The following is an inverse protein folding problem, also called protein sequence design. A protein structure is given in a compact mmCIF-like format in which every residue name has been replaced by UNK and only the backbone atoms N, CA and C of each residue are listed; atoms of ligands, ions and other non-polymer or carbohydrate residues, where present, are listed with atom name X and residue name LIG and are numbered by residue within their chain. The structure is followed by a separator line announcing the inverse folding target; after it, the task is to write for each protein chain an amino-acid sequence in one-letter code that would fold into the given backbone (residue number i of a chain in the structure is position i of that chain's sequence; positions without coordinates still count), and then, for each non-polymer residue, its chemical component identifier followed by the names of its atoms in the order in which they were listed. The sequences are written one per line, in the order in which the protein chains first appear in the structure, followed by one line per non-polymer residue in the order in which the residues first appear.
data_IF_543988436483
#
_entry.id   IF_543988436483
#
_cell.length_a   1.000
_cell.length_b   1.000
_cell.length_c   1.000
_cell.angle_alpha   90.00
_cell.angle_beta   90.00
_cell.angle_gamma   90.00
#
_symmetry.space_group_name_H-M   'P 1'
#
loop_
_entity.id
_entity.type
_entity.pdbx_description
1 polymer ?
#
# COMPACT_ATOMS: atom_id res chain seq x y z
N UNK A 1 -15.52 -22.18 -31.86
CA UNK A 1 -14.23 -22.46 -32.06
C UNK A 1 -13.83 -21.47 -32.15
N UNK A 2 -13.11 -21.10 -31.37
CA UNK A 2 -11.62 -19.40 -31.27
C UNK A 2 -12.31 -18.59 -30.39
N UNK A 3 -11.34 -18.81 -29.15
CA UNK A 3 -11.53 -18.10 -28.20
C UNK A 3 -11.36 -16.27 -28.61
N UNK A 4 -12.36 -15.47 -27.91
CA UNK A 4 -11.69 -14.29 -27.98
C UNK A 4 -11.02 -14.15 -26.12
N UNK A 5 -9.86 -14.23 -26.66
CA UNK A 5 -8.77 -13.19 -25.48
C UNK A 5 -9.14 -11.68 -25.00
N UNK A 6 -9.95 -12.12 -23.68
CA UNK A 6 -10.23 -10.70 -23.22
C UNK A 6 -9.05 -10.13 -21.99
N UNK A 7 -7.93 -9.74 -23.01
CA UNK A 7 -6.96 -9.11 -22.19
C UNK A 7 -7.83 -7.64 -20.99
N UNK A 8 -7.72 -7.97 -19.81
CA UNK A 8 -8.52 -6.76 -19.10
C UNK A 8 -6.85 -5.73 -18.56
N UNK A 9 -7.30 -4.72 -19.36
CA UNK A 9 -6.14 -3.72 -19.49
C UNK A 9 -6.11 -3.54 -18.30
N UNK A 10 -4.65 -3.45 -17.24
CA UNK A 10 -4.56 -2.76 -15.68
C UNK A 10 -4.87 -1.29 -16.21
N UNK A 11 -6.05 -0.65 -15.98
CA UNK A 11 -5.43 1.12 -16.15
C UNK A 11 -5.21 1.62 -14.77
N UNK A 12 -3.90 1.73 -15.42
CA UNK A 12 -3.22 2.89 -14.19
C UNK A 12 -4.19 4.30 -14.38
N UNK A 13 -4.98 4.50 -13.20
CA UNK A 13 -5.36 5.72 -12.85
C UNK A 13 -3.83 6.77 -12.30
N UNK A 14 -3.16 6.98 -13.82
CA UNK A 14 -2.15 8.15 -13.82
C UNK A 14 -3.26 9.15 -14.33
N UNK A 15 -3.58 10.11 -13.68
CA UNK A 15 -3.30 12.01 -13.82
C UNK A 15 -4.25 12.43 -13.25
N UNK A 16 -5.37 12.66 -12.93
CA UNK A 16 -6.94 13.36 -12.67
C UNK A 16 -6.69 13.98 -11.30
N UNK A 17 -6.36 13.60 -10.18
CA UNK A 17 -6.66 13.80 -9.05
C UNK A 17 -5.64 14.29 -8.01
N UNK A 18 -5.09 15.76 -8.56
CA UNK A 18 -3.65 16.09 -7.89
C UNK A 18 -3.72 17.77 -7.94
N UNK A 19 -5.11 18.16 -7.21
CA UNK A 19 -5.00 20.08 -6.92
C UNK A 19 -5.63 19.86 -5.82
N UNK A 20 -4.98 20.14 -4.50
CA UNK A 20 -5.99 21.20 -2.97
C UNK A 20 -4.97 19.88 -1.89
N UNK A 21 -4.62 20.45 -1.22
CA UNK A 21 -4.42 20.08 0.31
C UNK A 21 -3.09 19.70 0.65
N UNK A 22 -2.20 20.58 0.48
CA UNK A 22 -1.14 20.67 1.13
C UNK A 22 -0.95 21.67 2.27
N UNK A 23 -1.26 20.97 3.81
CA UNK A 23 -1.18 21.59 4.96
C UNK A 23 -1.30 20.65 6.02
N UNK A 24 0.63 20.43 6.34
CA UNK A 24 0.88 20.77 7.79
C UNK A 24 1.69 19.60 7.89
N UNK A 25 2.44 20.23 8.69
CA UNK A 25 3.41 19.70 10.21
C UNK A 25 4.09 18.87 10.27
N UNK A 26 5.25 18.91 9.70
CA UNK A 26 6.79 17.84 10.70
C UNK A 26 7.32 18.93 10.86
N UNK A 27 8.02 18.68 12.31
CA UNK A 27 8.98 19.75 12.86
C UNK A 27 9.50 21.08 12.84
N UNK A 28 9.89 22.26 13.62
CA UNK A 28 9.71 23.69 13.43
C UNK A 28 11.58 23.61 13.15
N UNK A 29 12.43 23.88 12.11
CA UNK A 29 13.75 24.12 11.68
C UNK A 29 13.77 25.76 12.26
N UNK A 30 14.28 25.70 13.18
CA UNK A 30 14.87 26.87 14.14
C UNK A 30 15.75 27.99 13.47
N UNK A 31 15.65 28.25 12.76
CA UNK A 31 16.30 29.49 11.58
C UNK A 31 15.55 30.28 10.80
N UNK A 32 15.16 31.51 11.18
CA UNK A 32 14.07 32.34 10.39
C UNK A 32 15.34 33.78 10.33
N UNK A 33 16.00 33.63 8.85
CA UNK A 33 16.37 34.72 8.36
C UNK A 33 17.09 34.85 7.28
N UNK A 34 16.66 34.65 5.96
CA UNK A 34 17.36 35.46 4.86
C UNK A 34 16.30 35.40 3.36
N UNK A 35 16.55 36.10 2.74
CA UNK A 35 16.01 36.86 1.87
C UNK A 35 15.89 35.67 0.66
N UNK A 36 13.91 36.11 0.24
CA UNK A 36 13.67 35.25 -0.96
C UNK A 36 14.66 35.82 -2.33
N UNK A 37 15.24 34.95 -2.79
CA UNK A 37 15.25 35.02 -4.32
C UNK A 37 14.62 34.03 -5.00
N UNK A 38 13.75 34.56 -6.67
CA UNK A 38 13.17 33.36 -7.10
C UNK A 38 14.15 32.46 -7.68
N UNK A 39 13.58 31.31 -7.27
CA UNK A 39 14.45 30.43 -7.65
C UNK A 39 13.87 29.11 -8.41
N UNK A 40 14.55 28.99 -9.93
CA UNK A 40 13.50 27.63 -10.72
C UNK A 40 14.42 26.76 -9.99
N UNK A 41 14.33 25.79 -8.85
CA UNK A 41 14.27 24.72 -8.56
C UNK A 41 13.54 23.86 -9.27
N UNK A 42 14.03 22.36 -9.58
CA UNK A 42 13.22 21.21 -10.05
C UNK A 42 12.77 21.13 -8.22
N UNK A 43 11.50 21.36 -8.12
CA UNK A 43 10.98 21.14 -6.78
C UNK A 43 11.03 19.19 -6.15
N UNK A 44 11.89 18.44 -6.18
CA UNK A 44 11.76 17.09 -5.96
C UNK A 44 12.63 16.58 -5.21
N UNK A 45 12.53 15.89 -4.48
CA UNK A 45 13.00 15.11 -3.45
C UNK A 45 14.28 13.74 -4.16
N UNK A 46 15.02 13.77 -3.67
CA UNK A 46 16.33 12.93 -4.55
C UNK A 46 16.75 11.71 -3.18
N UNK A 47 16.60 10.44 -3.41
CA UNK A 47 17.09 9.71 -2.66
C UNK A 47 17.65 8.50 -3.25
N UNK A 48 18.70 8.01 -2.18
CA UNK A 48 19.44 6.40 -2.58
C UNK A 48 19.46 5.85 -1.29
N UNK A 49 19.49 4.68 -1.66
CA UNK A 49 19.31 3.70 -1.08
C UNK A 49 21.13 2.45 -1.16
N UNK A 50 22.19 2.58 -0.15
CA UNK A 50 23.30 1.95 -0.52
C UNK A 50 22.91 0.47 0.50
N UNK A 51 22.91 -0.83 0.39
CA UNK A 51 22.91 -1.61 1.00
C UNK A 51 23.65 -3.06 0.76
N UNK A 52 23.85 -2.81 1.46
CA UNK A 52 24.86 -4.49 2.04
C UNK A 52 24.08 -5.59 2.72
N UNK A 53 24.24 -6.76 2.36
CA UNK A 53 24.12 -7.94 3.43
C UNK A 53 24.72 -9.18 3.12
N UNK A 54 24.25 -10.22 3.19
CA UNK A 54 24.18 -11.41 2.60
C UNK A 54 23.57 -11.77 1.77
N UNK A 55 24.29 -12.40 0.47
CA UNK A 55 23.79 -12.18 -1.27
C UNK A 55 22.45 -13.11 -1.21
N UNK A 56 21.94 -14.10 -0.21
CA UNK A 56 20.55 -14.22 -0.39
C UNK A 56 19.75 -13.75 0.61
N UNK A 57 19.92 -12.68 1.40
CA UNK A 57 19.01 -11.36 1.63
C UNK A 57 18.99 -10.49 0.75
N UNK A 58 20.07 -10.10 0.05
CA UNK A 58 19.84 -9.01 -1.04
C UNK A 58 19.64 -9.59 -2.49
N UNK A 59 19.55 -10.71 -2.55
CA UNK A 59 18.40 -11.04 -3.83
C UNK A 59 16.91 -11.18 -3.36
N UNK A 60 16.35 -11.64 -1.82
CA UNK A 60 15.33 -11.72 -1.51
C UNK A 60 14.80 -9.82 -1.91
N UNK A 61 15.88 -9.51 -1.00
CA UNK A 61 14.84 -7.81 -1.28
C UNK A 61 15.04 -7.60 -2.80
N UNK A 62 15.80 -7.74 -3.51
CA UNK A 62 15.73 -7.42 -4.93
C UNK A 62 14.40 -8.15 -5.66
N UNK A 63 14.30 -9.24 -5.04
CA UNK A 63 12.74 -9.64 -5.84
C UNK A 63 11.65 -8.77 -5.23
N UNK A 64 11.74 -8.85 -3.89
CA UNK A 64 10.59 -7.30 -3.91
C UNK A 64 10.22 -6.68 -3.95
N UNK A 65 11.29 -5.67 -4.53
CA UNK A 65 12.05 -4.91 -5.35
C UNK A 65 11.64 -4.70 -6.24
N UNK A 66 11.34 -5.60 -7.27
CA UNK A 66 10.80 -6.02 -8.56
C UNK A 66 9.64 -6.21 -8.58
N UNK A 67 9.01 -6.61 -7.38
CA UNK A 67 7.15 -7.20 -7.57
C UNK A 67 7.41 -8.40 -7.48
N UNK A 68 8.01 -9.22 -7.77
CA UNK A 68 7.83 -10.60 -8.04
C UNK A 68 7.86 -11.54 -6.12
N UNK A 69 6.39 -11.45 -5.77
CA UNK A 69 6.51 -11.89 -4.76
C UNK A 69 5.04 -12.09 -4.82
N UNK A 70 4.29 -13.31 -4.01
CA UNK A 70 2.64 -13.43 -4.26
C UNK A 70 1.85 -12.22 -2.65
N UNK A 71 1.13 -11.61 -3.31
CA UNK A 71 0.39 -10.56 -2.64
C UNK A 71 -0.96 -11.48 -1.78
N UNK A 72 -0.07 -12.29 -0.74
CA UNK A 72 -1.05 -12.86 0.27
C UNK A 72 -2.51 -11.95 1.07
N UNK A 73 -1.56 -10.36 1.46
CA UNK A 73 -2.84 -9.21 1.64
C UNK A 73 -3.62 -9.01 0.63
N UNK A 74 -3.18 -8.97 -0.27
CA UNK A 74 -4.38 -8.56 -1.51
C UNK A 74 -5.35 -9.88 -1.66
N UNK A 75 -5.01 -11.13 -1.53
CA UNK A 75 -5.74 -11.73 -2.00
C UNK A 75 -6.70 -11.83 -0.51
N UNK A 76 -6.51 -12.07 0.78
CA UNK A 76 -7.35 -12.04 2.00
C UNK A 76 -8.30 -10.57 1.58
N UNK A 77 -7.98 -9.56 0.97
CA UNK A 77 -8.64 -7.98 1.09
C UNK A 77 -9.89 -8.70 -0.17
N UNK A 78 -9.19 -8.99 -0.88
CA UNK A 78 -10.58 -9.82 -2.14
C UNK A 78 -11.71 -10.66 -1.44
N UNK A 79 -10.76 -11.76 -0.98
CA UNK A 79 -11.70 -12.62 -0.14
C UNK A 79 -12.83 -12.27 0.95
N UNK A 80 -12.34 -11.39 1.70
CA UNK A 80 -13.18 -10.55 3.00
C UNK A 80 -13.87 -10.05 2.01
N UNK A 81 -13.99 -9.10 1.17
CA UNK A 81 -14.76 -7.87 0.81
C UNK A 81 -16.18 -9.19 0.56
N UNK A 82 -15.75 -10.22 -0.46
CA UNK A 82 -16.44 -11.48 -0.76
C UNK A 82 -17.30 -12.23 0.14
N UNK A 83 -16.55 -12.14 1.25
CA UNK A 83 -17.53 -12.77 2.65
C UNK A 83 -18.30 -11.95 3.23
N UNK A 84 -17.54 -10.38 3.19
CA UNK A 84 -18.90 -9.10 3.64
C UNK A 84 -19.86 -8.88 3.02
N UNK A 85 -20.16 -9.03 1.57
CA UNK A 85 -20.79 -8.46 0.84
C UNK A 85 -22.21 -10.06 0.92
N UNK A 86 -21.07 -11.18 1.32
CA UNK A 86 -21.94 -12.39 1.42
C UNK A 86 -22.72 -12.47 2.57
N UNK A 87 -22.12 -12.13 3.70
CA UNK A 87 -23.19 -12.09 5.04
C UNK A 87 -23.74 -10.99 4.67
N UNK A 88 -23.42 -9.41 4.60
CA UNK A 88 -24.93 -8.44 4.03
C UNK A 88 -26.02 -8.78 3.53
N UNK A 89 -25.87 -10.06 2.33
CA UNK A 89 -26.56 -10.17 1.33
C UNK A 89 -27.39 -11.71 2.07
N UNK A 90 -27.13 -12.23 3.16
CA UNK A 90 -27.85 -13.39 3.83
C UNK A 90 -27.23 -14.58 3.12
N UNK A 91 -25.72 -14.78 2.91
CA UNK A 91 -25.47 -16.19 1.48
C UNK A 91 -24.75 -16.82 3.01
N UNK A 92 -24.34 -16.12 3.97
CA UNK A 92 -23.62 -16.76 5.05
C UNK A 92 -24.47 -16.23 6.31
N UNK A 93 -24.30 -16.80 7.44
CA UNK A 93 -24.78 -15.86 8.59
C UNK A 93 -24.14 -16.44 9.97
N UNK A 94 -23.62 -16.21 10.95
CA UNK A 94 -23.07 -16.51 12.59
C UNK A 94 -24.19 -17.89 13.15
N UNK A 95 -23.14 -18.67 13.24
CA UNK A 95 -23.52 -19.76 14.38
C UNK A 95 -24.11 -19.57 15.29
N UNK A 96 -23.55 -18.64 16.44
CA UNK A 96 -24.10 -17.90 17.44
C UNK A 96 -24.62 -15.83 17.05
N UNK A 97 -25.46 -15.79 18.55
CA UNK A 97 -25.91 -14.62 18.27
C UNK A 97 -24.72 -13.75 18.51
N UNK A 98 -23.95 -12.95 17.17
CA UNK A 98 -23.19 -12.01 17.55
C UNK A 98 -23.30 -10.53 16.77
N UNK A 99 -23.23 -9.81 17.57
CA UNK A 99 -23.24 -8.11 16.92
C UNK A 99 -22.21 -7.57 16.42
N UNK A 100 -22.43 -6.83 15.05
CA UNK A 100 -21.30 -6.27 14.63
C UNK A 100 -21.79 -4.73 14.27
N UNK A 101 -21.53 -3.78 15.26
CA UNK A 101 -21.88 -1.99 15.81
C UNK A 101 -21.67 -1.32 14.71
N UNK A 102 -20.52 -1.68 14.08
CA UNK A 102 -19.90 -0.99 12.75
C UNK A 102 -20.70 -1.09 11.84
N UNK A 103 -21.15 -2.06 11.58
CA UNK A 103 -21.79 -2.76 9.87
C UNK A 103 -23.36 -3.51 10.23
N UNK A 104 -24.14 -3.15 11.38
CA UNK A 104 -25.34 -4.08 11.48
C UNK A 104 -25.61 -4.95 10.52
N UNK A 105 -26.36 -4.30 9.51
CA UNK A 105 -26.38 -4.99 8.14
C UNK A 105 -25.88 -6.55 7.94
N UNK A 106 -24.43 -6.62 8.58
CA UNK A 106 -23.48 -7.65 8.39
C UNK A 106 -23.81 -9.52 9.30
N UNK A 107 -24.70 -8.74 10.21
CA UNK A 107 -25.39 -9.62 10.60
C UNK A 107 -26.61 -9.85 10.95
N UNK A 108 -27.23 -8.91 10.23
CA UNK A 108 -28.87 -8.58 10.43
C UNK A 108 -29.62 -9.94 10.04
N UNK A 109 -29.12 -10.81 9.24
CA UNK A 109 -29.65 -12.32 9.00
C UNK A 109 -30.26 -13.49 9.97
N UNK A 110 -29.41 -13.11 11.18
CA UNK A 110 -29.81 -13.35 12.60
C UNK A 110 -28.76 -14.85 12.66
N UNK A 111 -28.88 -16.07 13.36
CA UNK A 111 -28.65 -17.02 13.33
C UNK A 111 -28.71 -17.81 12.35
N UNK A 112 -27.37 -18.50 11.92
CA UNK A 112 -27.39 -19.21 10.80
C UNK A 112 -27.73 -20.62 11.17
N UNK A 113 -27.64 -21.97 10.45
CA UNK A 113 -27.90 -23.26 10.66
C UNK A 113 -26.00 -23.58 11.03
N UNK A 114 -25.81 -24.84 11.57
CA UNK A 114 -24.91 -25.30 11.95
C UNK A 114 -24.08 -26.12 11.01
N UNK A 115 -23.22 -25.24 10.34
CA UNK A 115 -22.57 -25.83 8.76
C UNK A 115 -20.94 -25.03 9.29
N UNK A 116 -20.23 -26.05 8.27
CA UNK A 116 -18.65 -25.24 8.45
C UNK A 116 -18.36 -24.13 7.16
N UNK A 117 -19.44 -23.62 6.84
CA UNK A 117 -19.73 -22.48 5.95
C UNK A 117 -20.46 -21.11 6.77
N UNK A 118 -20.96 -21.67 7.91
CA UNK A 118 -21.20 -20.55 8.55
C UNK A 118 -20.14 -20.48 9.73
N UNK A 119 -19.94 -21.70 10.46
CA UNK A 119 -18.76 -21.31 11.63
C UNK A 119 -17.64 -20.67 10.26
N UNK A 120 -16.75 -20.83 9.40
CA UNK A 120 -16.13 -19.99 8.35
C UNK A 120 -16.18 -18.70 8.76
N UNK A 121 -17.39 -18.36 8.27
CA UNK A 121 -17.87 -16.74 8.49
C UNK A 121 -17.89 -16.40 10.10
N UNK A 122 -18.30 -16.92 10.70
CA UNK A 122 -17.83 -16.64 12.08
C UNK A 122 -17.21 -16.39 12.61
N UNK A 123 -15.90 -17.34 12.27
CA UNK A 123 -14.40 -17.18 12.62
C UNK A 123 -13.69 -15.90 11.80
N UNK A 124 -14.10 -15.64 10.57
CA UNK A 124 -13.70 -14.63 9.62
C UNK A 124 -14.02 -13.42 10.39
N UNK A 125 -15.41 -12.76 11.27
CA UNK A 125 -15.84 -11.63 11.54
C UNK A 125 -15.34 -11.95 12.77
N UNK A 126 -14.56 -12.70 13.67
CA UNK A 126 -13.49 -12.24 14.70
C UNK A 126 -12.46 -11.55 14.01
N UNK A 127 -11.97 -12.19 13.32
CA UNK A 127 -10.68 -11.08 12.76
C UNK A 127 -10.86 -10.00 12.13
N UNK A 128 -12.30 -9.60 11.94
CA UNK A 128 -12.72 -8.83 11.20
C UNK A 128 -12.84 -7.65 12.05
N UNK A 129 -13.77 -8.04 13.26
CA UNK A 129 -13.36 -7.59 14.91
C UNK A 129 -12.23 -7.06 15.27
N UNK A 130 -11.56 -7.97 15.38
CA UNK A 130 -9.94 -7.32 15.78
C UNK A 130 -9.12 -6.33 14.98
N UNK A 131 -9.93 -6.42 13.76
CA UNK A 131 -9.13 -5.03 12.70
C UNK A 131 -8.00 -5.87 12.81
N UNK A 132 -7.78 -7.32 12.28
CA UNK A 132 -6.51 -7.88 12.65
C UNK A 132 -5.42 -7.52 11.17
N UNK A 133 -3.94 -7.75 11.78
CA UNK A 133 -2.92 -7.27 10.27
C UNK A 133 -3.13 -8.50 9.51
N UNK A 134 -2.97 -8.04 8.36
CA UNK A 134 -2.67 -8.72 6.90
C UNK A 134 -1.45 -9.21 6.70
N UNK A 135 -1.05 -9.97 7.67
CA UNK A 135 0.32 -10.52 7.58
C UNK A 135 -0.08 -11.84 6.71
N UNK A 136 1.00 -12.51 6.09
CA UNK A 136 1.19 -13.92 5.78
C UNK A 136 0.41 -14.66 6.16
N UNK A 137 0.34 -15.53 7.42
CA UNK A 137 -0.06 -16.25 8.57
C UNK A 137 -2.06 -16.10 8.74
N UNK A 138 -1.86 -14.54 8.81
CA UNK A 138 -3.45 -14.10 9.14
C UNK A 138 -4.05 -14.36 7.79
N UNK A 139 -3.67 -13.98 6.44
CA UNK A 139 -3.65 -14.13 5.32
C UNK A 139 -4.04 -15.40 4.90
N UNK A 140 -3.23 -16.36 4.97
CA UNK A 140 -3.14 -17.56 5.03
C UNK A 140 -4.73 -17.83 5.58
N UNK A 141 -5.14 -17.58 7.20
CA UNK A 141 -5.94 -18.34 7.65
C UNK A 141 -7.13 -17.81 7.18
N UNK A 142 -7.17 -16.47 6.40
CA UNK A 142 -8.26 -15.82 5.26
C UNK A 142 -9.10 -16.59 4.36
N UNK A 143 -7.89 -17.06 3.60
CA UNK A 143 -7.37 -17.67 2.86
C UNK A 143 -8.61 -19.37 2.83
N UNK A 144 -7.89 -19.58 3.83
CA UNK A 144 -8.67 -20.97 4.62
C UNK A 144 -10.00 -20.86 4.83
N UNK A 145 -10.56 -19.76 5.58
CA UNK A 145 -11.82 -19.54 5.64
C UNK A 145 -12.76 -19.38 4.41
N UNK A 146 -12.07 -18.67 2.96
CA UNK A 146 -12.64 -18.26 2.63
C UNK A 146 -13.16 -19.72 1.55
N UNK A 147 -12.19 -20.43 1.50
CA UNK A 147 -12.49 -21.93 0.97
C UNK A 147 -13.54 -22.82 1.77
N UNK A 148 -13.21 -22.70 3.03
CA UNK A 148 -14.41 -23.37 3.86
C UNK A 148 -15.79 -22.48 3.79
N UNK A 149 -16.19 -21.64 3.46
CA UNK A 149 -16.70 -20.86 3.17
C UNK A 149 -18.08 -21.27 2.03
N UNK A 150 -17.36 -21.83 0.75
CA UNK A 150 -17.72 -22.51 -0.35
C UNK A 150 -18.08 -21.26 -1.70
N UNK A 151 -17.69 -20.01 -0.77
CA UNK A 151 -18.04 -18.86 -1.45
C UNK A 151 -17.59 -18.83 -3.12
N UNK A 152 -16.34 -19.53 -3.22
CA UNK A 152 -15.41 -19.55 -4.53
C UNK A 152 -16.22 -20.11 -5.96
N UNK A 153 -17.28 -21.31 -5.21
CA UNK A 153 -17.75 -22.11 -6.09
C UNK A 153 -19.49 -21.32 -6.28
N UNK A 154 -19.72 -20.13 -5.77
CA UNK A 154 -21.15 -19.80 -5.72
C UNK A 154 -21.09 -18.65 -7.06
N UNK A 155 -21.38 -18.87 -8.27
CA UNK A 155 -21.49 -18.17 -9.29
C UNK A 155 -22.74 -17.24 -9.30
N UNK A 156 -22.75 -15.83 -9.56
CA UNK A 156 -23.42 -14.60 -9.77
C UNK A 156 -24.71 -14.98 -10.02
N UNK A 157 -24.98 -15.79 -11.38
CA UNK A 157 -26.47 -16.11 -11.61
C UNK A 157 -27.38 -16.64 -10.89
N UNK A 158 -26.87 -17.91 -10.01
CA UNK A 158 -26.93 -18.64 -8.97
C UNK A 158 -27.91 -18.35 -7.82
N UNK A 159 -27.15 -16.84 -7.69
CA UNK A 159 -27.27 -16.36 -6.42
C UNK A 159 -29.39 -15.66 -6.37
N UNK A 160 -29.80 -15.78 -5.85
CA UNK A 160 -31.44 -15.00 -5.17
C UNK A 160 -31.13 -13.52 -5.88
N UNK A 161 -32.14 -13.12 -6.28
CA UNK A 161 -32.33 -11.57 -6.93
C UNK A 161 -32.20 -10.54 -5.67
N UNK A 162 -32.96 -11.18 -4.31
CA UNK A 162 -32.44 -10.34 -3.70
C UNK A 162 -30.90 -10.21 -3.19
N UNK A 163 -30.35 -11.17 -2.67
CA UNK A 163 -28.96 -11.28 -2.54
C UNK A 163 -28.34 -10.62 -3.65
N UNK A 164 -28.52 -10.49 -5.12
CA UNK A 164 -27.80 -9.99 -6.24
C UNK A 164 -27.55 -8.93 -5.78
N UNK A 165 -29.05 -7.85 -5.79
CA UNK A 165 -29.56 -6.44 -5.14
C UNK A 165 -28.90 -5.76 -4.32
N UNK A 166 -28.57 -6.51 -3.10
CA UNK A 166 -27.51 -6.16 -1.81
C UNK A 166 -26.15 -6.26 -1.84
N UNK A 167 -26.06 -7.30 -2.94
CA UNK A 167 -24.03 -7.13 -3.13
C UNK A 167 -24.38 -5.68 -4.78
N UNK A 168 -25.17 -5.54 -5.37
CA UNK A 168 -25.09 -4.58 -6.36
C UNK A 168 -24.71 -2.92 -5.61
N UNK A 169 -25.46 -3.18 -4.85
CA UNK A 169 -25.80 -1.80 -3.41
C UNK A 169 -24.40 -1.69 -3.24
N UNK A 170 -24.17 -2.68 -2.16
CA UNK A 170 -22.54 -2.33 -1.90
C UNK A 170 -21.12 -2.25 -2.94
N UNK A 171 -21.35 -2.88 -4.24
CA UNK A 171 -20.57 -2.41 -5.05
C UNK A 171 -20.44 -1.04 -5.76
N UNK A 172 -21.76 -0.39 -5.36
CA UNK A 172 -22.27 0.62 -6.38
C UNK A 172 -21.62 1.97 -5.24
N UNK A 173 -21.67 1.56 -3.89
CA UNK A 173 -20.96 2.03 -2.94
C UNK A 173 -19.83 2.74 -2.60
N UNK A 174 -18.99 1.11 -2.97
CA UNK A 174 -17.54 0.83 -2.53
C UNK A 174 -16.79 0.78 -3.97
N UNK A 175 -16.76 1.08 -5.33
CA UNK A 175 -16.07 0.39 -6.46
C UNK A 175 -15.24 1.23 -6.48
N UNK A 176 -14.95 2.53 -5.96
CA UNK A 176 -13.57 3.51 -6.04
C UNK A 176 -12.49 2.45 -4.57
N UNK A 177 -13.16 2.51 -3.46
CA UNK A 177 -12.36 1.80 -3.08
C UNK A 177 -11.76 0.24 -3.28
N UNK A 178 -12.32 -0.77 -3.37
CA UNK A 178 -12.20 -2.49 -3.41
C UNK A 178 -12.22 -2.38 -5.35
N UNK A 179 -12.37 -1.61 -6.22
CA UNK A 179 -11.78 -2.42 -7.49
C UNK A 179 -11.16 -0.91 -8.16
N UNK A 180 -10.69 0.55 -7.62
CA UNK A 180 -10.15 1.55 -8.12
C UNK A 180 -11.27 2.04 -9.43
N UNK A 181 -12.32 1.54 -9.13
CA UNK A 181 -13.23 2.10 -10.45
C UNK A 181 -13.91 3.56 -10.33
N UNK A 182 -13.40 4.79 -10.76
CA UNK A 182 -14.69 5.97 -10.63
C UNK A 182 -15.31 5.76 -11.78
N UNK A 183 -15.75 5.41 -13.27
CA UNK A 183 -16.21 5.17 -14.15
C UNK A 183 -17.02 3.41 -14.21
N UNK A 184 -18.24 3.18 -13.61
CA UNK A 184 -19.01 1.85 -13.79
C UNK A 184 -20.72 1.51 -13.64
N UNK A 185 -20.80 0.31 -14.53
CA UNK A 185 -22.03 0.50 -14.25
C UNK A 185 -22.44 -0.82 -13.58
N UNK A 186 -23.13 -0.81 -12.44
CA UNK A 186 -23.85 -1.63 -11.85
C UNK A 186 -24.42 -2.87 -12.41
N UNK A 187 -25.57 -2.90 -13.35
CA UNK A 187 -25.95 -3.65 -13.79
C UNK A 187 -25.24 -4.55 -14.76
N UNK A 188 -24.25 -4.42 -15.52
CA UNK A 188 -23.28 -4.78 -16.49
C UNK A 188 -22.03 -5.42 -15.79
N UNK A 189 -21.95 -4.92 -14.93
CA UNK A 189 -19.99 -5.20 -14.29
C UNK A 189 -20.15 -5.90 -13.41
N UNK A 190 -21.20 -6.24 -11.95
CA UNK A 190 -21.40 -6.73 -10.83
C UNK A 190 -20.97 -7.67 -11.12
N UNK A 191 -21.48 -8.92 -11.89
CA UNK A 191 -21.47 -9.89 -12.10
C UNK A 191 -19.70 -10.33 -12.42
N UNK A 192 -19.26 -9.41 -12.81
CA UNK A 192 -17.72 -9.93 -13.15
C UNK A 192 -17.09 -9.11 -12.42
N UNK A 193 -17.26 -8.40 -11.67
CA UNK A 193 -16.83 -8.21 -10.35
C UNK A 193 -16.86 -9.07 -9.38
N UNK A 194 -18.34 -10.11 -9.35
CA UNK A 194 -18.07 -10.90 -8.36
C UNK A 194 -17.14 -11.79 -8.32
N UNK A 195 -16.96 -12.94 -9.88
CA UNK A 195 -15.89 -13.47 -10.19
C UNK A 195 -14.78 -12.61 -10.47
N UNK A 196 -14.05 -11.73 -10.65
CA UNK A 196 -12.75 -10.94 -9.87
C UNK A 196 -12.20 -11.30 -8.89
N UNK A 197 -13.52 -11.10 -7.70
CA UNK A 197 -13.07 -11.21 -6.20
C UNK A 197 -12.32 -13.05 -6.46
N UNK A 198 -12.41 -13.69 -6.96
CA UNK A 198 -11.88 -14.78 -6.98
C UNK A 198 -10.37 -14.89 -7.59
N UNK A 199 -9.78 -14.02 -8.55
CA UNK A 199 -8.98 -14.36 -9.58
C UNK A 199 -7.37 -14.09 -8.37
N UNK A 200 -7.08 -15.47 -8.88
CA UNK A 200 -5.52 -15.20 -8.21
C UNK A 200 -4.66 -14.24 -8.56
N UNK A 201 -4.15 -13.49 -7.04
CA UNK A 201 -2.75 -12.56 -7.47
C UNK A 201 -1.77 -13.23 -7.65
N UNK A 202 -1.07 -13.24 -8.39
CA UNK A 202 0.50 -14.01 -8.64
C UNK A 202 1.56 -12.63 -8.52
N UNK A 203 1.77 -11.79 -8.27
CA UNK A 203 2.63 -10.40 -8.25
C UNK A 203 2.34 -9.50 -7.83
N UNK A 204 3.40 -8.72 -6.69
CA UNK A 204 2.85 -7.74 -5.78
C UNK A 204 3.57 -6.92 -6.87
N UNK A 205 3.12 -5.21 -6.83
CA UNK A 205 3.88 -4.24 -7.19
C UNK A 205 5.13 -3.61 -6.86
N UNK A 206 6.04 -3.30 -7.58
CA UNK A 206 7.34 -3.27 -7.25
C UNK A 206 7.33 -2.52 -5.91
N UNK A 207 8.44 -2.62 -4.54
CA UNK A 207 8.12 -1.99 -3.52
C UNK A 207 7.68 -2.25 -2.72
N UNK A 208 6.26 -3.01 -2.87
CA UNK A 208 5.20 -2.98 -1.89
C UNK A 208 5.48 -3.31 -0.30
N UNK A 209 4.69 -1.97 -0.03
CA UNK A 209 5.04 -1.89 1.62
C UNK A 209 4.42 -2.74 2.67
N UNK A 210 3.65 -3.30 2.08
CA UNK A 210 2.14 -4.14 2.71
C UNK A 210 2.91 -5.20 3.02
N UNK A 211 4.22 -5.76 2.55
CA UNK A 211 5.27 -7.19 2.57
C UNK A 211 6.10 -6.62 3.73
N UNK A 212 6.60 -5.54 4.19
CA UNK A 212 7.01 -5.35 4.43
C UNK A 212 6.33 -4.85 6.30
N UNK A 213 5.24 -4.08 6.22
CA UNK A 213 4.48 -3.67 7.74
C UNK A 213 3.03 -3.83 7.19
N UNK A 214 2.51 -4.86 7.95
CA UNK A 214 1.17 -5.16 7.25
C UNK A 214 -0.35 -4.33 7.13
N UNK A 215 -1.00 -4.20 6.64
CA UNK A 215 -2.48 -3.42 6.46
C UNK A 215 -2.99 -4.43 7.52
N UNK A 216 -4.51 -3.87 7.42
CA UNK A 216 -5.34 -4.15 8.26
C UNK A 216 -6.63 -4.39 7.64
N UNK A 217 -6.97 -5.24 8.03
CA UNK A 217 -8.62 -5.86 7.59
C UNK A 217 -9.77 -4.85 7.56
N UNK A 218 -10.15 -4.70 8.95
CA UNK A 218 -11.51 -3.87 8.64
C UNK A 218 -11.16 -2.29 8.31
N UNK A 219 -9.95 -1.69 8.17
CA UNK A 219 -9.56 -0.64 7.68
C UNK A 219 -9.45 -0.79 5.63
N UNK A 220 -9.12 -1.99 5.01
CA UNK A 220 -9.03 -2.15 3.95
C UNK A 220 -10.42 -2.52 3.54
N UNK A 221 -11.23 -2.99 4.52
CA UNK A 221 -12.74 -3.13 3.53
C UNK A 221 -13.53 -2.11 3.88
N UNK A 222 -12.89 -1.27 5.00
CA UNK A 222 -13.77 0.42 4.40
C UNK A 222 -13.23 1.26 3.58
N UNK A 223 -11.93 0.93 3.48
CA UNK A 223 -11.02 1.33 2.15
C UNK A 223 -10.88 3.30 2.47
N UNK A 224 -10.40 4.00 1.13
CA UNK A 224 -9.81 5.25 1.22
C UNK A 224 -10.85 6.20 1.72
N UNK A 225 -11.54 6.44 1.00
CA UNK A 225 -13.09 6.92 1.13
C UNK A 225 -13.87 6.62 2.64
N UNK A 226 -13.60 6.01 3.17
CA UNK A 226 -14.17 5.30 4.11
C UNK A 226 -16.05 4.80 3.62
N UNK A 227 -16.69 5.51 4.82
CA UNK A 227 -17.98 5.45 4.98
C UNK A 227 -18.77 4.48 5.07
N UNK A 228 -18.35 3.12 4.85
CA UNK A 228 -18.76 2.30 4.77
C UNK A 228 -18.70 1.35 6.88
N UNK A 229 -17.45 1.38 6.94
CA UNK A 229 -17.58 1.07 8.95
C UNK A 229 -17.70 2.41 9.45
N UNK A 230 -18.63 3.47 9.58
CA UNK A 230 -18.88 4.31 10.18
C UNK A 230 -17.47 4.31 11.43
N UNK A 231 -17.39 5.65 11.99
CA UNK A 231 -16.30 5.87 12.94
C UNK A 231 -15.16 5.03 12.93
N UNK A 232 -14.73 4.61 12.07
CA UNK A 232 -13.64 3.16 12.10
C UNK A 232 -12.51 3.79 10.78
N UNK A 233 -11.32 3.81 11.21
CA UNK A 233 -10.00 4.11 10.69
C UNK A 233 -10.19 3.66 8.93
N UNK A 234 -9.68 5.06 8.59
CA UNK A 234 -9.92 4.94 6.80
C UNK A 234 -8.33 4.19 6.03
N UNK A 235 -8.36 4.03 5.04
CA UNK A 235 -6.88 3.21 4.64
C UNK A 235 -5.84 4.85 4.50
N UNK A 236 -6.61 5.65 4.07
CA UNK A 236 -5.92 6.61 4.02
C UNK A 236 -5.16 7.47 5.42
N UNK A 237 -6.01 7.70 6.86
CA UNK A 237 -5.46 7.21 8.01
C UNK A 237 -4.36 6.13 8.20
N UNK A 238 -4.52 5.02 7.97
CA UNK A 238 -3.83 3.96 8.51
C UNK A 238 -2.94 4.37 7.87
N UNK A 239 -2.30 4.26 6.84
CA UNK A 239 -1.36 4.54 5.47
C UNK A 239 -0.06 5.67 5.70
N UNK A 240 -0.81 6.54 6.46
CA UNK A 240 0.06 7.64 6.72
C UNK A 240 0.48 7.62 8.49
N UNK A 241 -0.62 6.90 9.23
CA UNK A 241 0.01 6.34 10.53
C UNK A 241 1.23 5.32 10.28
N UNK A 242 1.09 4.41 9.38
CA UNK A 242 2.22 3.22 9.28
C UNK A 242 3.29 3.32 8.30
N UNK A 243 3.06 4.05 7.33
CA UNK A 243 4.10 4.30 6.38
C UNK A 243 4.66 6.26 6.17
N UNK A 244 3.46 6.77 6.76
CA UNK A 244 3.95 8.00 6.81
C UNK A 244 3.56 8.65 5.16
N UNK A 245 2.71 8.05 4.49
CA UNK A 245 2.17 8.57 3.22
C UNK A 245 0.98 7.45 2.54
N UNK A 246 0.27 8.62 1.63
CA UNK A 246 -0.99 7.84 1.19
C UNK A 246 -1.09 6.73 0.67
N UNK A 247 0.02 6.27 0.03
CA UNK A 247 0.37 5.31 -1.25
C UNK A 247 1.57 4.66 -1.22
N UNK A 248 1.44 3.35 0.12
CA UNK A 248 2.56 2.59 0.76
C UNK A 248 3.10 1.54 -0.54
N UNK A 249 3.46 2.00 -1.58
CA UNK A 249 4.58 1.07 -2.69
C UNK A 249 5.88 2.13 -3.08
N UNK A 250 6.99 1.61 -3.43
CA UNK A 250 7.73 2.12 -4.30
C UNK A 250 7.71 2.72 -5.87
N UNK A 251 7.68 3.65 -6.11
CA UNK A 251 7.47 4.00 -7.46
C UNK A 251 8.25 4.57 -8.21
N UNK A 252 8.98 3.85 -9.09
CA UNK A 252 10.10 4.29 -10.28
C UNK A 252 11.71 4.08 -8.97
N UNK A 253 11.69 2.81 -7.70
CA UNK A 253 13.05 2.81 -8.17
C UNK A 253 13.85 1.70 -8.73
N UNK A 254 15.36 2.17 -9.09
CA UNK A 254 15.74 2.45 -10.13
C UNK A 254 16.67 0.70 -9.39
N UNK A 255 16.80 -0.14 -9.18
CA UNK A 255 17.93 -1.41 -8.52
C UNK A 255 19.30 -1.50 -9.79
N UNK A 256 20.14 -1.08 -8.79
CA UNK A 256 21.40 -1.60 -9.45
C UNK A 256 22.29 -2.41 -8.58
N UNK A 257 22.91 -4.11 -9.21
CA UNK A 257 23.78 -4.62 -8.42
C UNK A 257 25.39 -3.94 -8.74
N UNK A 258 25.82 -4.36 -7.95
CA UNK A 258 27.18 -3.90 -8.07
C UNK A 258 28.07 -5.31 -8.44
N UNK A 259 29.71 -5.17 -8.39
CA UNK A 259 30.34 -6.36 -8.45
C UNK A 259 30.91 -6.65 -7.23
N UNK A 260 30.82 -5.74 -6.35
CA UNK A 260 30.93 -5.81 -4.93
C UNK A 260 29.61 -7.05 -3.79
N UNK A 261 28.52 -7.44 -4.68
CA UNK A 261 28.03 -7.88 -3.95
C UNK A 261 27.35 -6.87 -3.04
N UNK A 262 26.63 -5.57 -3.43
CA UNK A 262 26.05 -4.57 -2.97
C UNK A 262 25.26 -4.29 -3.73
N UNK A 263 23.54 -3.75 -3.20
CA UNK A 263 22.63 -3.43 -4.07
C UNK A 263 22.43 -2.28 -3.81
N UNK A 264 22.13 -1.24 -4.90
CA UNK A 264 21.71 0.65 -4.63
C UNK A 264 20.40 0.58 -5.39
N UNK A 265 19.20 1.54 -4.52
CA UNK A 265 18.42 1.53 -4.96
C UNK A 265 17.93 3.29 -5.27
N UNK A 266 18.10 4.24 -6.36
CA UNK A 266 17.78 5.67 -6.71
C UNK A 266 15.95 5.56 -6.57
N UNK A 267 15.46 6.71 -6.27
CA UNK A 267 14.53 6.89 -6.38
C UNK A 267 14.23 8.69 -6.58
N UNK A 268 14.42 9.00 -7.26
CA UNK A 268 15.01 10.39 -7.77
C UNK A 268 13.81 11.23 -8.81
N UNK A 269 12.36 10.78 -8.46
CA UNK A 269 10.78 11.25 -9.38
C UNK A 269 9.80 11.58 -8.77
N UNK A 270 9.69 11.50 -7.01
CA UNK A 270 8.25 11.64 -6.41
C UNK A 270 8.30 13.12 -6.25
N UNK A 271 7.33 13.83 -6.14
CA UNK A 271 6.39 14.85 -5.50
C UNK A 271 6.29 14.50 -3.92
N UNK A 272 6.33 13.21 -3.80
CA UNK A 272 5.75 12.69 -2.58
C UNK A 272 6.62 11.83 -1.64
N UNK A 273 6.00 12.33 -0.35
CA UNK A 273 6.78 11.50 0.81
C UNK A 273 7.82 10.42 0.96
N UNK A 274 9.44 10.70 1.46
CA UNK A 274 10.44 9.99 1.33
C UNK A 274 10.50 9.16 2.37
N UNK A 275 11.02 7.91 1.91
CA UNK A 275 11.11 6.75 3.14
C UNK A 275 12.18 6.92 4.12
N UNK A 276 11.61 7.50 4.83
CA UNK A 276 12.59 7.64 6.24
C UNK A 276 12.72 6.48 7.40
N UNK A 277 12.86 6.89 8.50
CA UNK A 277 13.12 5.71 9.74
C UNK A 277 11.78 4.38 10.00
N UNK A 278 10.81 4.97 9.32
CA UNK A 278 9.34 4.38 9.43
C UNK A 278 9.47 2.92 8.48
N UNK A 279 9.98 3.33 7.12
CA UNK A 279 9.91 2.22 6.30
C UNK A 279 11.35 1.66 6.33
N UNK A 280 12.76 2.18 6.34
CA UNK A 280 13.93 1.81 6.24
C UNK A 280 14.44 0.74 7.52
N UNK A 281 13.63 1.24 8.95
CA UNK A 281 13.87 0.57 9.75
C UNK A 281 13.24 -1.15 9.37
N UNK A 282 12.14 -1.01 9.50
CA UNK A 282 11.67 -2.51 9.26
C UNK A 282 12.10 -3.13 7.73
N UNK A 283 12.39 -2.55 6.77
CA UNK A 283 13.63 -3.02 5.75
C UNK A 283 14.58 -3.73 6.05
N UNK A 284 15.81 -3.27 7.19
CA UNK A 284 16.55 -3.30 7.21
C UNK A 284 16.54 -4.25 8.33
N UNK A 285 15.64 -4.67 9.48
CA UNK A 285 15.61 -5.38 9.86
C UNK A 285 15.09 -6.83 8.88
N UNK A 286 14.01 -6.96 8.10
CA UNK A 286 13.29 -7.93 7.17
C UNK A 286 14.11 -8.58 6.36
N UNK A 287 15.13 -7.82 5.98
CA UNK A 287 16.05 -8.25 5.41
C UNK A 287 17.64 -8.58 5.25
N UNK A 288 17.84 -8.71 7.03
CA UNK A 288 19.21 -8.34 7.64
C UNK A 288 20.20 -7.70 7.52
N UNK A 289 19.48 -6.65 6.47
CA UNK A 289 20.87 -5.99 6.30
C UNK A 289 21.34 -4.79 6.92
N UNK A 290 22.40 -4.13 5.75
CA UNK A 290 23.12 -2.69 6.54
C UNK A 290 21.96 -1.65 5.57
N UNK A 291 22.04 -0.33 5.93
CA UNK A 291 21.06 0.42 4.78
C UNK A 291 21.67 1.80 4.88
N UNK A 292 22.48 2.34 4.25
CA UNK A 292 22.65 3.51 4.52
C UNK A 292 21.39 4.37 3.24
N UNK A 293 20.83 5.02 3.56
CA UNK A 293 19.90 6.44 3.27
C UNK A 293 20.65 7.54 2.92
N UNK A 294 20.44 7.98 1.76
CA UNK A 294 21.08 9.53 1.34
C UNK A 294 19.71 10.05 0.80
N UNK A 295 19.22 11.36 1.53
CA UNK A 295 18.56 11.90 0.75
C UNK A 295 18.85 13.70 1.01
N UNK A 296 17.83 14.00 0.12
CA UNK A 296 18.31 15.74 -0.55
C UNK A 296 16.27 15.91 -0.25
N UNK A 297 16.18 17.04 0.18
CA UNK A 297 14.85 17.67 0.73
C UNK A 297 14.72 18.62 -0.29
N UNK A 298 13.17 19.35 -0.53
CA UNK A 298 13.04 20.50 -1.31
C UNK A 298 13.88 21.77 -0.56
N UNK A 299 13.43 21.90 0.53
CA UNK A 299 14.23 23.15 0.85
C UNK A 299 15.45 23.34 1.21
N UNK A 300 16.71 22.53 0.94
CA UNK A 300 17.82 22.28 1.12
C UNK A 300 18.70 21.59 1.78
N UNK A 301 18.21 20.99 2.57
CA UNK A 301 18.44 20.28 3.57
C UNK A 301 18.96 18.89 3.15
N UNK A 302 20.46 18.11 3.40
CA UNK A 302 20.20 16.90 2.92
C UNK A 302 21.10 16.30 3.96
N UNK A 303 21.18 15.02 3.71
CA UNK A 303 21.95 14.08 4.82
C UNK A 303 22.15 12.60 4.55
N UNK A 304 22.50 11.70 5.18
CA UNK A 304 22.37 10.27 5.50
C UNK A 304 21.99 9.65 7.03
N UNK A 305 21.00 8.61 6.83
CA UNK A 305 21.11 7.79 7.91
C UNK A 305 21.48 5.96 7.52
N UNK A 306 22.13 5.26 8.77
CA UNK A 306 22.44 4.45 8.52
C UNK A 306 22.11 3.41 9.53
N UNK A 307 21.13 2.30 9.34
CA UNK A 307 20.72 1.30 9.83
C UNK A 307 21.12 -0.09 9.75
N UNK A 308 20.98 -0.97 10.36
CA UNK A 308 21.45 -1.96 10.89
C UNK A 308 20.88 -3.19 11.64
N UNK A 309 19.47 -3.83 10.76
CA UNK A 309 19.01 -4.74 10.98
C UNK A 309 17.75 -4.39 12.18
N UNK A 310 17.30 -3.26 11.58
CA UNK A 310 16.08 -2.47 12.75
C UNK A 310 16.56 -1.29 13.31
N UNK A 311 18.27 -1.21 13.54
CA UNK A 311 18.11 -0.30 14.56
C UNK A 311 19.02 0.73 13.63
N UNK A 312 18.83 2.21 14.25
CA UNK A 312 19.31 3.48 13.17
C UNK A 312 21.03 3.08 14.06
N UNK A 313 21.77 3.49 13.42
CA UNK A 313 23.79 3.44 13.84
C UNK A 313 24.01 4.57 14.38
N UNK A 314 23.85 6.05 13.32
CA UNK A 314 24.27 6.94 12.84
C UNK A 314 23.63 7.57 11.61
N UNK A 315 23.54 8.91 11.72
CA UNK A 315 23.09 9.85 10.81
C UNK A 315 23.64 11.40 10.89
N UNK A 316 23.53 11.92 9.98
CA UNK A 316 23.96 13.48 9.91
C UNK A 316 23.15 14.16 8.64
N UNK A 317 22.51 15.36 9.50
CA UNK A 317 21.67 15.83 8.50
C UNK A 317 22.20 17.74 8.87
N UNK A 318 22.48 18.12 7.59
CA UNK A 318 23.48 19.74 7.29
C UNK A 318 22.45 20.09 5.59
N UNK A 319 23.09 21.27 5.63
CA UNK A 319 22.50 21.93 4.54
C UNK A 319 23.34 21.73 2.89
N UNK A 320 23.21 21.71 1.96
CA UNK A 320 23.41 21.78 0.46
C UNK A 320 24.58 23.23 0.68
N UNK A 321 25.84 22.22 -0.15
CA UNK A 321 26.42 23.74 -0.26
C UNK A 321 26.39 24.04 -2.00
N UNK A 322 26.29 25.13 -2.35
CA UNK A 322 25.92 25.51 -3.78
C UNK A 322 27.79 26.35 -4.24
N UNK A 323 28.10 25.99 -5.46
CA UNK A 323 28.85 26.88 -6.16
C UNK A 323 28.60 28.03 -6.72
N UNK A 324 29.65 28.97 -7.13
CA UNK A 324 29.17 29.91 -7.71
C UNK A 324 28.31 29.73 -8.87
N UNK A 325 27.09 30.75 -9.51
CA UNK A 325 25.57 30.69 -10.22
C UNK A 325 26.80 30.71 -11.22
N UNK A 326 26.14 29.73 -12.05
CA UNK A 326 26.93 30.05 -13.62
C UNK A 326 25.94 30.77 -14.64
N UNK A 327 26.22 31.34 -16.11
CA UNK A 327 25.76 32.03 -16.84
C UNK A 327 24.30 32.09 -17.13
N UNK A 328 23.42 30.81 -16.80
CA UNK A 328 22.22 30.35 -17.17
C UNK A 328 21.69 30.82 -15.67
N UNK A 329 22.17 31.27 -14.31
CA UNK A 329 21.63 31.83 -13.11
C UNK A 329 21.78 30.44 -12.51
N UNK A 330 22.21 29.11 -12.59
CA UNK A 330 21.82 27.70 -11.90
C UNK A 330 23.30 27.60 -11.04
N UNK A 331 23.16 27.34 -9.95
CA UNK A 331 24.10 26.77 -8.99
C UNK A 331 24.26 24.90 -8.86
N UNK A 332 25.37 25.17 -8.99
CA UNK A 332 25.61 23.65 -8.77
C UNK A 332 26.22 23.28 -7.31
N UNK A 333 25.63 21.98 -7.47
CA UNK A 333 25.67 21.03 -5.74
C UNK A 333 27.26 21.30 -5.90
N UNK A 334 27.99 21.78 -4.49
CA UNK A 334 29.49 21.82 -4.14
C UNK A 334 29.72 20.59 -3.11
N UNK A 335 29.15 20.42 -2.45
CA UNK A 335 28.93 19.72 -0.33
C UNK A 335 27.45 19.55 -0.31
N UNK A 336 27.73 19.12 0.74
CA UNK A 336 28.43 18.09 1.04
C UNK A 336 29.22 17.19 0.73
N UNK A 337 30.45 16.88 1.13
CA UNK A 337 30.90 15.51 0.09
C UNK A 337 31.00 14.28 -0.02
N UNK A 338 30.28 13.99 0.99
CA UNK A 338 29.19 12.52 1.58
C UNK A 338 27.73 12.54 0.19
N UNK A 339 27.50 13.51 0.33
CA UNK A 339 26.34 13.51 -0.45
C UNK A 339 26.71 13.60 -2.39
N UNK A 340 28.03 14.60 -2.90
CA UNK A 340 28.02 14.49 -3.76
C UNK A 340 28.02 12.82 -4.62
N UNK A 341 27.94 12.62 -6.11
CA UNK A 341 27.41 11.13 -6.36
C UNK A 341 26.82 10.30 -5.51
N UNK A 342 25.94 10.64 -4.58
CA UNK A 342 25.40 10.02 -3.90
C UNK A 342 23.59 10.04 -4.07
N UNK A 343 23.65 11.40 -4.48
CA UNK A 343 22.24 11.62 -5.07
C UNK A 343 22.03 12.67 -6.47
N UNK A 344 21.03 12.51 -7.05
CA UNK A 344 21.07 13.38 -7.91
C UNK A 344 20.83 14.22 -7.39
N UNK A 345 21.58 15.75 -8.27
CA UNK A 345 21.91 16.76 -8.00
C UNK A 345 21.50 18.13 -9.00
N UNK A 346 21.50 17.65 -10.21
CA UNK A 346 21.17 18.09 -11.32
C UNK A 346 20.00 17.51 -11.76
N UNK A 347 19.00 18.43 -12.49
CA UNK A 347 17.80 17.88 -13.41
C UNK A 347 18.13 19.06 -14.81
#
# INVERSE_FOLDING_TARGET
MGLSESRIAFFHISELITCLWGHCLHKVCPFSGKKRGFFTMSKWYANRLHITGQPDQLDALRQWGLGDKIPYYGQAIHQSIKLFVAGCAGLLQPTETIDYPLYPALVAGGVGEMSPENWAFEQWLALLKENVALDEVTSQQIDRLYQQSGLAERKWETLLPTAQKTIMALFNQKSCDWFGLVDWNGERDTEMLWSHLDDRLTETVPCDLFLLIPTRLASEINGFYGGLLKDHETTHELYFRLYGMTRPRGYDIAWKHHDDGSLTGHFDKTLREPWYEKIIVPLSRQYHCRITHYFKEVCGCCGYDKYLNGQWEAGIIDELEFGEEDEDGTRKVVGPDYILGNISHDG
#
